data_IF_963759974778
#
_entry.id   IF_963759974778
#
_cell.length_a   1.000
_cell.length_b   1.000
_cell.length_c   1.000
_cell.angle_alpha   90.00
_cell.angle_beta   90.00
_cell.angle_gamma   90.00
#
_symmetry.space_group_name_H-M   'P 1'
#
loop_
_entity.id
_entity.type
_entity.pdbx_description
1 polymer ?
#
# COMPACT_ATOMS: atom_id res chain seq x y z
N UNK A 1 -8.89 11.38 2.33
CA UNK A 1 -9.57 12.84 2.43
C UNK A 1 -8.58 13.80 2.65
N UNK A 2 -8.51 14.97 2.27
CA UNK A 2 -7.46 15.80 3.18
C UNK A 2 -6.01 15.54 3.48
N UNK A 3 -5.57 14.34 2.53
CA UNK A 3 -4.28 13.71 2.64
C UNK A 3 -3.86 12.92 1.14
N UNK A 4 -2.94 12.86 0.47
CA UNK A 4 -2.31 12.60 -0.31
C UNK A 4 -2.00 10.76 -0.56
N UNK A 5 -1.57 10.54 -1.16
CA UNK A 5 -1.37 8.97 -1.84
C UNK A 5 -0.78 8.35 -0.73
N UNK A 6 0.42 8.97 -0.05
CA UNK A 6 1.18 8.57 0.94
C UNK A 6 0.38 8.07 1.78
N UNK A 7 -0.50 8.33 2.24
CA UNK A 7 -1.71 7.64 2.63
C UNK A 7 -2.51 6.42 2.27
N UNK A 8 -2.44 6.01 1.33
CA UNK A 8 -3.43 5.15 0.24
C UNK A 8 -3.18 3.51 0.63
N UNK A 9 -3.46 3.08 1.93
CA UNK A 9 -3.39 1.79 2.32
C UNK A 9 -3.79 0.92 1.18
N UNK A 10 -4.31 0.69 0.29
CA UNK A 10 -4.87 -0.18 -0.71
C UNK A 10 -3.76 -0.50 -1.50
N UNK A 11 -3.10 0.42 -1.71
CA UNK A 11 -1.34 0.54 -2.19
C UNK A 11 -0.63 -0.89 -2.00
N UNK A 12 -0.78 -1.06 -0.54
CA UNK A 12 0.19 -2.39 0.09
C UNK A 12 -1.08 -3.51 -0.51
N UNK A 13 -2.12 -3.41 -0.87
CA UNK A 13 -2.67 -4.36 -1.25
C UNK A 13 -2.29 -5.09 -3.04
N UNK A 14 -1.70 -3.86 -3.76
CA UNK A 14 -0.80 -4.18 -4.64
C UNK A 14 0.56 -4.66 -4.38
N UNK A 15 1.22 -4.47 -3.53
CA UNK A 15 2.34 -5.02 -2.98
C UNK A 15 2.33 -6.53 -2.61
N UNK A 16 1.11 -6.86 -1.97
CA UNK A 16 0.82 -8.11 -1.43
C UNK A 16 0.82 -9.22 -2.98
N UNK A 17 0.22 -8.88 -4.03
CA UNK A 17 0.30 -9.11 -5.17
C UNK A 17 1.47 -9.46 -6.28
N UNK A 18 2.45 -8.83 -5.62
CA UNK A 18 3.95 -8.31 -6.30
C UNK A 18 4.44 -9.88 -5.28
N UNK A 19 5.63 -10.58 -7.03
CA UNK A 19 6.20 -11.79 -6.00
C UNK A 19 7.40 -11.16 -5.44
N UNK A 20 8.09 -10.24 -5.67
CA UNK A 20 9.16 -9.17 -5.39
C UNK A 20 9.14 -8.67 -4.02
N UNK A 21 8.10 -8.52 -3.48
CA UNK A 21 7.61 -7.94 -2.47
C UNK A 21 8.37 -8.63 -1.47
N UNK A 22 9.55 -8.58 -0.33
CA UNK A 22 9.99 -8.80 0.28
C UNK A 22 8.99 -9.35 1.75
N UNK A 23 9.34 -10.07 2.19
CA UNK A 23 8.66 -10.71 3.83
C UNK A 23 9.51 -10.65 4.63
N UNK A 24 8.59 -10.05 6.00
CA UNK A 24 9.73 -10.19 7.41
C UNK A 24 8.48 -11.28 8.40
N UNK A 25 9.89 -11.41 9.45
CA UNK A 25 8.47 -12.05 10.78
C UNK A 25 8.46 -10.99 11.45
N UNK A 26 7.06 -11.03 12.15
CA UNK A 26 6.89 -9.88 13.04
C UNK A 26 6.23 -10.68 13.72
N UNK A 27 5.77 -9.95 15.24
CA UNK A 27 5.23 -10.69 16.15
C UNK A 27 4.45 -9.72 16.85
N UNK A 28 3.20 -10.10 17.28
CA UNK A 28 2.55 -9.29 18.06
C UNK A 28 1.58 -10.15 19.46
N UNK A 29 0.74 -9.12 20.07
CA UNK A 29 0.48 -9.45 21.21
C UNK A 29 -1.48 -9.94 20.59
N UNK A 30 -1.76 -10.77 20.89
CA UNK A 30 -3.10 -11.66 20.37
C UNK A 30 -4.01 -11.73 22.02
N UNK A 31 -5.08 -11.75 21.76
CA UNK A 31 -5.58 -12.84 23.13
C UNK A 31 -6.38 -13.56 22.72
N UNK A 32 -5.91 -14.77 23.00
CA UNK A 32 -5.80 -16.01 23.08
C UNK A 32 -6.86 -16.77 24.36
N UNK A 33 -8.35 -17.35 24.34
CA UNK A 33 -8.77 -17.98 25.79
C UNK A 33 -8.84 -17.01 26.96
N UNK A 34 -9.26 -15.61 26.86
CA UNK A 34 -9.06 -14.65 27.94
C UNK A 34 -7.20 -14.68 28.25
N UNK A 35 -6.43 -14.66 27.76
CA UNK A 35 -5.19 -14.76 28.21
C UNK A 35 -4.39 -13.93 27.30
N UNK A 36 -3.60 -12.84 27.09
CA UNK A 36 -2.46 -12.19 26.68
C UNK A 36 -1.64 -13.16 26.28
N UNK A 37 -0.94 -13.48 24.61
CA UNK A 37 -0.35 -14.27 24.21
C UNK A 37 0.39 -13.55 23.35
N UNK A 38 1.94 -13.96 23.10
CA UNK A 38 2.55 -13.32 21.99
C UNK A 38 2.57 -14.44 21.22
N UNK A 39 2.53 -13.82 20.00
CA UNK A 39 2.61 -14.68 18.61
C UNK A 39 3.97 -14.26 17.53
N UNK A 40 4.48 -15.26 17.12
CA UNK A 40 4.84 -14.83 15.46
C UNK A 40 4.20 -15.56 14.42
N UNK A 41 4.81 -14.34 13.17
CA UNK A 41 4.09 -15.00 12.13
C UNK A 41 4.68 -14.03 10.80
N UNK A 42 4.69 -14.27 10.08
CA UNK A 42 4.72 -13.83 8.63
C UNK A 42 4.30 -12.92 7.98
N UNK A 43 4.74 -11.58 7.65
CA UNK A 43 4.12 -10.22 6.69
C UNK A 43 5.13 -10.01 5.49
N UNK A 44 4.43 -8.95 5.06
CA UNK A 44 4.98 -8.42 3.69
C UNK A 44 6.16 -6.77 4.49
N UNK A 45 6.90 -6.92 4.13
CA UNK A 45 8.23 -5.70 4.40
C UNK A 45 7.20 -4.77 3.11
N UNK A 46 5.88 -3.96 3.78
CA UNK A 46 5.49 -2.81 3.36
C UNK A 46 6.62 -1.38 3.17
N UNK A 47 6.46 -1.02 2.08
CA UNK A 47 6.69 0.55 1.74
C UNK A 47 6.08 1.37 0.95
N UNK A 48 5.88 2.33 1.83
CA UNK A 48 4.88 3.45 1.04
C UNK A 48 5.70 4.97 0.92
N UNK A 49 7.14 4.93 0.51
CA UNK A 49 7.96 5.99 -0.13
C UNK A 49 7.45 6.50 -1.08
N UNK A 50 7.21 5.42 -2.43
CA UNK A 50 6.68 5.99 -3.69
C UNK A 50 5.16 5.94 -3.85
N UNK A 51 4.44 6.43 -2.96
CA UNK A 51 2.93 6.17 -3.12
C UNK A 51 1.96 7.14 -3.61
N UNK A 52 3.01 8.21 -3.17
CA UNK A 52 2.74 9.44 -3.79
C UNK A 52 2.81 9.38 -5.25
N UNK A 53 4.10 9.14 -5.82
CA UNK A 53 4.33 8.87 -6.96
C UNK A 53 3.46 8.00 -7.64
N UNK A 54 3.24 7.37 -6.87
CA UNK A 54 1.98 5.77 -8.09
C UNK A 54 0.86 6.49 -8.01
N UNK A 55 0.38 7.37 -7.14
CA UNK A 55 -1.01 8.27 -6.92
C UNK A 55 -0.81 9.43 -7.89
N UNK A 56 0.57 9.71 -7.89
CA UNK A 56 0.46 11.15 -9.06
C UNK A 56 -0.08 10.17 -11.03
N UNK A 57 0.51 9.32 -10.70
CA UNK A 57 0.93 8.72 -12.23
C UNK A 57 -0.22 7.87 -12.60
N UNK A 58 -1.05 7.68 -11.41
CA UNK A 58 -2.38 6.88 -11.70
C UNK A 58 -3.65 7.80 -11.94
N UNK A 59 -3.19 8.86 -11.34
CA UNK A 59 -4.27 10.20 -11.78
C UNK A 59 -4.10 10.47 -13.54
N UNK A 60 -3.04 10.56 -13.72
CA UNK A 60 -2.48 10.88 -15.17
C UNK A 60 -3.22 9.94 -16.08
N UNK A 61 -3.13 8.64 -16.06
CA UNK A 61 -3.45 7.68 -16.59
C UNK A 61 -5.40 6.86 -16.22
N UNK A 62 -6.06 7.68 -15.49
CA UNK A 62 -6.97 7.37 -15.00
C UNK A 62 -8.30 8.15 -14.31
N UNK A 63 -9.63 7.85 -14.58
CA UNK A 63 -10.73 9.20 -14.11
C UNK A 63 -10.39 9.06 -12.54
N UNK A 64 -9.90 9.94 -11.92
CA UNK A 64 -10.13 10.53 -10.43
C UNK A 64 -11.19 11.69 -10.17
N UNK A 65 -12.04 11.61 -9.52
CA UNK A 65 -12.95 12.56 -9.21
C UNK A 65 -12.33 13.63 -7.89
N UNK A 66 -12.36 14.26 -8.45
CA UNK A 66 -11.14 15.35 -7.45
C UNK A 66 -12.48 16.83 -6.65
N UNK A 67 -12.32 16.82 -5.71
CA UNK A 67 -13.57 17.53 -5.20
C UNK A 67 -13.06 18.24 -3.88
N UNK A 68 -13.87 18.97 -3.03
CA UNK A 68 -13.87 19.61 -1.71
C UNK A 68 -15.11 18.98 -1.16
N UNK A 69 -14.69 19.02 0.14
CA UNK A 69 -15.41 18.33 1.69
C UNK A 69 -15.09 19.39 2.66
N UNK A 70 -15.74 20.46 2.92
CA UNK A 70 -15.58 21.72 3.68
C UNK A 70 -14.13 22.18 2.84
N UNK A 71 -13.38 22.24 3.52
CA UNK A 71 -11.93 23.24 3.13
C UNK A 71 -10.99 21.94 2.51
N UNK A 72 -11.45 20.48 2.48
CA UNK A 72 -9.88 19.41 2.71
C UNK A 72 -10.22 19.25 0.78
N UNK A 73 -9.16 19.03 0.01
CA UNK A 73 -9.52 18.52 -0.78
C UNK A 73 -9.11 17.14 -0.98
N UNK A 74 -9.92 16.34 -1.87
CA UNK A 74 -10.42 14.83 -1.52
C UNK A 74 -10.67 14.69 -3.20
N UNK A 75 -10.27 13.10 -3.05
CA UNK A 75 -9.92 12.20 -4.41
C UNK A 75 -10.48 11.03 -4.59
N UNK A 76 -11.60 10.84 -5.19
CA UNK A 76 -12.48 9.40 -5.29
C UNK A 76 -12.07 8.89 -6.88
N UNK A 77 -12.04 7.24 -6.16
CA UNK A 77 -11.62 6.76 -7.39
C UNK A 77 -12.14 5.16 -7.40
N UNK A 78 -11.97 4.72 -8.23
CA UNK A 78 -12.12 2.90 -8.32
C UNK A 78 -11.26 1.85 -7.30
N UNK A 79 -11.33 1.45 -6.31
CA UNK A 79 -10.03 0.65 -5.54
C UNK A 79 -9.55 -0.22 -6.44
N UNK A 80 -9.89 -1.03 -7.05
CA UNK A 80 -9.60 -2.24 -8.30
C UNK A 80 -8.85 -1.41 -9.23
N UNK A 81 -9.32 -0.29 -9.64
CA UNK A 81 -8.09 -0.07 -10.99
C UNK A 81 -7.00 0.97 -10.50
N UNK A 82 -7.03 1.42 -9.28
CA UNK A 82 -5.78 1.65 -8.39
C UNK A 82 -4.68 1.00 -7.74
N UNK A 83 -4.90 -0.15 -7.53
CA UNK A 83 -4.79 -1.58 -6.87
C UNK A 83 -3.89 -2.12 -8.00
N UNK A 84 -4.61 -2.29 -9.29
CA UNK A 84 -4.46 -3.04 -10.92
C UNK A 84 -3.24 -2.14 -11.28
N UNK A 85 -3.22 -1.08 -10.90
CA UNK A 85 -2.10 0.32 -11.29
C UNK A 85 -1.08 0.22 -11.04
N UNK A 86 -0.90 0.20 -9.51
CA UNK A 86 0.30 -0.16 -8.39
C UNK A 86 0.74 -1.28 -8.98
N UNK A 87 -0.12 -2.36 -8.98
CA UNK A 87 0.26 -3.61 -9.15
C UNK A 87 1.61 -3.53 -9.96
N UNK A 88 1.58 -3.23 -11.72
CA UNK A 88 2.22 -2.82 -12.12
C UNK A 88 3.07 -2.00 -12.70
N UNK A 89 2.71 -0.52 -11.92
CA UNK A 89 3.64 0.27 -11.49
C UNK A 89 5.11 -0.08 -10.32
N UNK A 90 4.73 -1.01 -9.40
CA UNK A 90 5.57 -1.55 -8.45
C UNK A 90 6.34 -2.90 -9.42
N UNK A 91 5.76 -3.77 -10.22
CA UNK A 91 6.61 -4.72 -10.97
C UNK A 91 7.49 -3.72 -11.60
N UNK A 92 7.36 -2.83 -12.63
CA UNK A 92 7.93 -2.17 -13.31
C UNK A 92 9.15 -1.15 -12.69
N UNK A 93 8.76 -0.89 -11.87
CA UNK A 93 10.08 0.37 -11.09
C UNK A 93 10.96 0.05 -9.72
N UNK A 94 10.31 -1.28 -9.12
CA UNK A 94 11.03 -2.10 -7.70
C UNK A 94 11.97 -3.08 -8.28
N UNK A 95 12.80 -3.08 -8.77
CA UNK A 95 14.18 -3.94 -8.82
C UNK A 95 14.10 -4.57 -7.56
N UNK A 96 14.20 -6.16 -7.57
CA UNK A 96 14.32 -6.99 -6.88
C UNK A 96 15.38 -6.32 -6.17
N UNK A 97 15.93 -5.89 -4.89
CA UNK A 97 17.01 -5.69 -3.76
C UNK A 97 17.71 -7.00 -3.59
N UNK A 98 18.90 -7.28 -3.83
CA UNK A 98 19.29 -8.68 -3.24
C UNK A 98 19.72 -7.93 -1.88
N UNK A 99 19.00 -9.17 -1.11
CA UNK A 99 18.94 -9.48 0.20
C UNK A 99 20.43 -8.49 1.09
N UNK A 100 20.49 -7.35 1.64
CA UNK A 100 21.92 -7.46 1.87
C UNK A 100 21.99 -8.16 3.27
N UNK A 101 22.96 -8.78 3.25
CA UNK A 101 23.11 -10.05 4.40
C UNK A 101 23.35 -9.79 5.77
#
# INVERSE_FOLDING_TARGET
MGVGYENCTCFHVAETMCEQTPKKNDGAAIEENGRRKWIWFQDYDYNSDDFEKIGCDFEKNNDVCVGKVGNASCKLFHMKNAVDFAKRWIESNRSSIPNHA
#
